data_IF_065892855857
#
_entry.id   IF_065892855857
#
_cell.length_a   1.000
_cell.length_b   1.000
_cell.length_c   1.000
_cell.angle_alpha   90.00
_cell.angle_beta   90.00
_cell.angle_gamma   90.00
#
_symmetry.space_group_name_H-M   'P 1'
#
loop_
_entity.id
_entity.type
_entity.pdbx_description
1 polymer ?
#
# COMPACT_ATOMS: atom_id res chain seq x y z
N UNK A 1 -11.38 -15.38 -3.42
CA UNK A 1 -9.98 -14.94 -4.26
C UNK A 1 -9.20 -15.98 -2.80
N UNK A 2 -9.03 -15.34 -1.54
CA UNK A 2 -8.38 -16.28 -0.95
C UNK A 2 -8.47 -17.99 -0.75
N UNK A 3 -9.74 -18.46 -1.04
CA UNK A 3 -10.07 -20.07 -1.08
C UNK A 3 -10.05 -20.32 -2.82
N UNK A 4 -9.52 -19.87 -3.08
CA UNK A 4 -9.37 -20.17 -4.90
C UNK A 4 -8.18 -20.71 -5.25
N UNK A 5 -7.17 -20.31 -4.61
CA UNK A 5 -5.64 -20.55 -4.50
C UNK A 5 -5.11 -21.05 -2.92
N UNK A 6 -5.18 -22.54 -2.88
CA UNK A 6 -5.05 -23.13 -1.40
C UNK A 6 -3.38 -23.08 -1.49
N UNK A 7 -2.65 -23.43 -2.98
CA UNK A 7 -1.38 -23.55 -2.10
C UNK A 7 -0.51 -22.12 -2.33
N UNK A 8 -1.55 -20.92 -2.31
CA UNK A 8 -0.62 -19.65 -2.60
C UNK A 8 -0.44 -19.02 -0.90
N UNK A 9 1.24 -19.00 -0.67
CA UNK A 9 1.28 -18.13 0.75
C UNK A 9 0.33 -17.10 0.60
N UNK A 10 -0.11 -16.74 1.45
CA UNK A 10 -1.40 -15.45 1.71
C UNK A 10 -0.62 -14.39 2.85
N UNK A 11 -0.30 -13.23 2.55
CA UNK A 11 -0.23 -12.23 3.50
C UNK A 11 -1.03 -10.79 3.37
N UNK A 12 -1.76 -10.94 4.72
CA UNK A 12 -2.60 -10.03 5.23
C UNK A 12 -1.98 -9.21 6.16
N UNK A 13 -2.18 -7.66 6.23
CA UNK A 13 -1.62 -6.96 7.26
C UNK A 13 -2.60 -5.23 7.33
N UNK A 14 -2.53 -4.79 8.60
CA UNK A 14 -2.82 -3.85 8.89
C UNK A 14 -2.04 -2.63 9.02
N UNK A 15 -2.36 -2.29 7.98
CA UNK A 15 -1.49 -0.59 7.35
C UNK A 15 -1.17 0.54 8.46
N UNK A 16 -1.19 0.59 9.61
CA UNK A 16 -0.61 1.60 10.14
C UNK A 16 0.17 2.59 10.12
N UNK A 17 1.12 2.36 9.86
CA UNK A 17 2.04 2.99 8.96
C UNK A 17 1.19 4.08 7.80
N UNK A 18 0.61 3.39 7.00
CA UNK A 18 -0.26 4.30 6.05
C UNK A 18 -1.30 4.98 6.69
N UNK A 19 -1.86 4.65 7.79
CA UNK A 19 -2.48 5.35 8.74
C UNK A 19 -2.22 6.80 9.19
N UNK A 20 -1.22 6.63 8.89
CA UNK A 20 -0.70 7.89 9.68
C UNK A 20 -0.62 8.94 8.60
N UNK A 21 -0.80 8.85 7.82
CA UNK A 21 -0.79 10.03 6.85
C UNK A 21 -1.52 10.76 6.99
N UNK A 22 -3.17 10.44 7.67
CA UNK A 22 -4.16 10.94 8.04
C UNK A 22 -4.77 11.18 9.12
N UNK A 23 -4.21 10.54 10.29
CA UNK A 23 -4.62 10.30 11.37
C UNK A 23 -3.95 10.23 12.56
N UNK A 24 -3.81 10.74 13.26
CA UNK A 24 -2.53 12.01 13.95
C UNK A 24 -3.03 11.61 15.62
N UNK A 25 -4.10 10.75 15.92
CA UNK A 25 -4.49 10.56 17.49
C UNK A 25 -4.20 9.21 17.43
N UNK A 26 -3.41 9.50 18.37
CA UNK A 26 -2.58 7.51 19.14
C UNK A 26 -3.64 7.16 20.26
N UNK A 27 -4.49 7.42 20.26
CA UNK A 27 -5.40 6.78 20.94
C UNK A 27 -6.20 6.11 20.20
N UNK A 28 -6.72 7.13 19.13
CA UNK A 28 -7.88 6.28 18.02
C UNK A 28 -6.73 5.00 17.14
N UNK A 29 -5.58 5.55 16.81
CA UNK A 29 -4.68 4.49 16.16
C UNK A 29 -4.73 3.20 16.99
N UNK A 30 -4.40 3.07 18.18
CA UNK A 30 -4.35 2.10 18.87
C UNK A 30 -5.83 1.30 18.67
N UNK A 31 -6.87 2.11 19.23
CA UNK A 31 -7.62 1.35 19.09
C UNK A 31 -8.49 0.88 18.00
N UNK A 32 -8.44 1.82 17.13
CA UNK A 32 -8.67 0.93 15.06
C UNK A 32 -7.77 -0.02 14.88
N UNK A 33 -6.28 -0.42 15.40
CA UNK A 33 -5.88 -1.21 15.21
C UNK A 33 -5.96 -2.48 15.79
N UNK A 34 -6.83 -2.80 17.22
CA UNK A 34 -7.12 -3.86 18.27
C UNK A 34 -8.60 -3.85 17.44
N UNK A 35 -9.42 -3.45 17.17
CA UNK A 35 -10.82 -3.48 16.51
C UNK A 35 -10.53 -4.20 15.02
N UNK A 36 -10.16 -3.30 14.58
CA UNK A 36 -9.43 -4.28 13.09
C UNK A 36 -9.02 -5.38 13.10
N UNK A 37 -7.76 -6.02 14.11
CA UNK A 37 -6.99 -7.11 13.65
C UNK A 37 -8.12 -7.94 14.68
N UNK A 38 -8.77 -8.00 15.75
CA UNK A 38 -9.94 -8.89 15.88
C UNK A 38 -11.01 -9.22 15.13
N UNK A 39 -11.51 -7.97 14.15
CA UNK A 39 -12.48 -8.25 13.12
C UNK A 39 -11.72 -9.02 12.04
N UNK A 40 -10.46 -9.25 11.91
CA UNK A 40 -10.04 -9.87 10.58
C UNK A 40 -9.66 -11.20 10.74
N UNK A 41 -9.19 -11.17 12.52
CA UNK A 41 -9.04 -12.56 13.08
C UNK A 41 -9.77 -13.44 12.94
N UNK A 42 -11.56 -13.10 13.28
CA UNK A 42 -12.57 -13.96 13.10
C UNK A 42 -12.76 -14.39 11.65
N UNK A 43 -12.65 -13.66 11.00
CA UNK A 43 -12.70 -14.31 9.32
C UNK A 43 -11.61 -15.33 9.05
N UNK A 44 -10.47 -15.38 9.25
CA UNK A 44 -9.30 -16.11 9.37
C UNK A 44 -8.55 -17.20 10.38
N UNK A 45 -9.81 -17.40 11.27
CA UNK A 45 -9.64 -18.67 12.26
C UNK A 45 -9.41 -20.35 12.02
N UNK A 46 -9.91 -20.34 10.34
CA UNK A 46 -9.89 -21.38 9.92
C UNK A 46 -9.02 -21.46 8.69
N UNK A 47 -8.58 -20.69 8.45
CA UNK A 47 -7.50 -20.51 6.85
C UNK A 47 -6.14 -21.13 7.51
N UNK A 48 -5.75 -21.44 6.27
CA UNK A 48 -4.30 -22.07 6.72
C UNK A 48 -3.30 -21.52 5.09
N UNK A 49 -2.47 -20.90 5.55
CA UNK A 49 -1.16 -20.67 4.57
C UNK A 49 -1.48 -19.12 4.43
N UNK A 50 -2.12 -18.38 5.78
CA UNK A 50 -2.33 -17.39 5.97
C UNK A 50 -1.20 -16.58 7.10
N UNK A 51 -0.37 -15.61 6.83
CA UNK A 51 0.30 -14.39 7.66
C UNK A 51 -0.37 -13.50 7.78
N UNK A 52 -0.52 -12.91 9.47
CA UNK A 52 -1.89 -11.69 9.41
C UNK A 52 -0.72 -10.93 10.41
N UNK A 53 -0.14 -9.29 10.29
CA UNK A 53 0.39 -9.16 10.84
C UNK A 53 0.19 -7.68 10.68
N UNK A 54 0.71 -6.86 11.55
CA UNK A 54 0.65 -5.14 11.65
C UNK A 54 1.89 -4.58 10.47
N UNK A 55 1.57 -4.04 9.38
CA UNK A 55 2.99 -3.54 9.40
C UNK A 55 4.27 -3.10 9.77
N UNK A 56 3.50 -2.94 11.00
CA UNK A 56 4.86 -2.19 12.15
C UNK A 56 5.77 -3.04 12.81
N UNK A 57 5.01 -3.97 12.29
CA UNK A 57 5.78 -5.14 13.27
C UNK A 57 7.08 -5.65 12.40
N UNK A 58 7.10 -5.18 11.24
CA UNK A 58 8.42 -5.46 10.22
C UNK A 58 9.01 -4.34 9.71
N UNK A 59 10.10 -4.10 10.59
CA UNK A 59 11.22 -2.82 10.51
C UNK A 59 11.63 -2.78 8.75
N UNK A 60 12.16 -4.04 8.36
CA UNK A 60 12.11 -4.40 6.84
C UNK A 60 11.89 -3.78 5.80
N UNK A 61 10.58 -3.55 5.89
CA UNK A 61 9.54 -2.24 5.63
C UNK A 61 9.94 -1.15 5.44
N UNK A 62 10.23 -0.61 6.39
CA UNK A 62 10.77 0.87 6.16
C UNK A 62 11.94 0.76 5.53
N UNK A 63 13.33 -0.42 5.60
CA UNK A 63 14.24 -0.23 5.44
C UNK A 63 14.49 -0.21 3.52
N UNK A 64 13.67 -1.04 3.29
CA UNK A 64 13.08 -1.36 1.57
C UNK A 64 12.59 0.14 1.80
N UNK A 65 11.64 0.85 1.94
CA UNK A 65 11.36 2.11 1.48
C UNK A 65 11.96 2.96 1.36
N UNK A 66 13.19 3.10 2.21
CA UNK A 66 13.92 3.89 2.28
C UNK A 66 14.82 4.00 0.85
N UNK A 67 15.19 2.41 0.40
CA UNK A 67 16.13 2.06 -0.59
C UNK A 67 15.29 2.17 -2.12
N UNK A 68 14.36 2.13 -1.75
CA UNK A 68 12.89 2.31 -3.18
C UNK A 68 12.82 4.04 -3.47
N UNK A 69 12.93 4.44 -2.33
CA UNK A 69 13.22 6.12 -2.39
C UNK A 69 13.66 6.79 -3.12
N UNK A 70 14.71 6.16 -2.84
CA UNK A 70 16.15 6.32 -3.51
C UNK A 70 16.15 5.99 -4.89
N UNK A 71 15.80 5.14 -5.21
CA UNK A 71 15.31 4.66 -6.88
C UNK A 71 14.30 5.45 -7.52
N UNK A 72 13.11 5.92 -6.82
CA UNK A 72 12.16 6.05 -7.54
C UNK A 72 12.20 7.11 -7.94
N UNK A 73 11.42 7.75 -9.23
CA UNK A 73 11.86 8.84 -10.01
C UNK A 73 10.72 9.79 -9.09
N UNK A 74 11.11 10.96 -8.95
CA UNK A 74 9.94 12.02 -8.34
C UNK A 74 9.23 11.91 -9.41
N UNK A 75 9.21 12.26 -10.79
CA UNK A 75 8.03 12.25 -11.32
C UNK A 75 7.23 11.27 -11.82
N UNK A 76 7.59 10.01 -11.67
CA UNK A 76 6.57 8.97 -11.43
C UNK A 76 5.50 8.97 -9.75
N UNK A 77 5.95 9.68 -8.83
CA UNK A 77 5.00 9.79 -7.97
C UNK A 77 3.92 11.33 -8.12
N UNK A 78 4.44 12.41 -8.57
CA UNK A 78 3.58 13.15 -9.22
C UNK A 78 2.44 13.27 -10.17
N UNK A 79 2.46 11.62 -10.98
CA UNK A 79 0.91 11.45 -11.22
C UNK A 79 0.63 10.55 -10.38
N UNK A 80 0.85 9.87 -9.42
CA UNK A 80 0.20 9.65 -8.18
C UNK A 80 -1.01 10.28 -7.89
N UNK A 81 -2.60 9.19 -8.28
CA UNK A 81 -3.52 9.70 -8.30
C UNK A 81 -4.25 10.79 -7.30
N UNK A 82 -3.81 10.31 -5.75
CA UNK A 82 -4.36 11.15 -4.77
C UNK A 82 -3.42 12.08 -4.44
N UNK A 83 -1.96 12.13 -4.50
CA UNK A 83 -1.20 13.64 -4.74
C UNK A 83 -1.53 14.64 -5.55
N UNK A 84 -2.08 13.99 -7.24
CA UNK A 84 -2.75 14.91 -8.24
C UNK A 84 -3.75 15.44 -8.24
N UNK A 85 -4.89 14.81 -7.19
CA UNK A 85 -5.97 14.97 -7.38
C UNK A 85 -6.17 15.95 -6.06
N UNK A 86 -5.33 16.34 -5.27
CA UNK A 86 -5.53 17.30 -4.37
C UNK A 86 -4.55 18.02 -4.43
N UNK A 87 -3.60 18.27 -5.04
CA UNK A 87 -2.96 19.39 -5.91
C UNK A 87 -3.47 20.12 -6.75
N UNK A 88 -4.75 19.49 -7.68
CA UNK A 88 -5.78 19.79 -8.61
C UNK A 88 -6.69 20.86 -7.71
N UNK A 89 -7.13 20.09 -6.55
CA UNK A 89 -7.90 20.81 -6.17
C UNK A 89 -7.72 22.35 -5.17
N UNK A 90 -6.53 22.01 -4.70
CA UNK A 90 -5.84 23.24 -4.05
C UNK A 90 -5.96 24.32 -5.25
N UNK A 91 -5.39 24.03 -6.61
CA UNK A 91 -5.53 24.93 -7.74
C UNK A 91 -6.99 25.50 -7.77
N UNK A 92 -7.68 24.47 -8.18
CA UNK A 92 -9.00 25.09 -7.84
C UNK A 92 -10.02 25.96 -6.91
N UNK A 93 -9.12 25.94 -5.90
CA UNK A 93 -9.27 26.88 -4.54
C UNK A 93 -8.53 27.69 -4.61
N UNK A 94 -7.82 28.44 -5.21
CA UNK A 94 -7.00 29.10 -5.36
C UNK A 94 -5.93 28.95 -3.66
N UNK A 95 -5.81 27.85 -3.76
CA UNK A 95 -4.85 27.51 -2.65
C UNK A 95 -3.68 27.55 -2.90
N UNK A 96 -2.43 27.38 -1.98
CA UNK A 96 -0.99 27.09 -2.31
C UNK A 96 -1.17 25.45 -3.01
N UNK A 97 -0.28 24.87 -4.14
CA UNK A 97 -0.90 23.58 -4.88
C UNK A 97 -0.69 22.44 -3.36
N UNK A 98 0.58 22.58 -2.54
CA UNK A 98 1.22 21.98 -2.12
C UNK A 98 0.55 21.92 -0.38
N UNK A 99 -0.96 23.00 0.06
CA UNK A 99 -1.45 22.70 0.86
C UNK A 99 -2.26 21.97 1.23
N UNK A 100 -1.97 21.60 2.87
CA UNK A 100 -2.01 20.12 3.41
C UNK A 100 -1.59 18.81 3.05
N UNK A 101 -0.26 19.02 1.81
CA UNK A 101 0.11 17.84 1.90
C UNK A 101 1.49 17.40 2.34
N UNK A 102 1.40 16.47 3.04
CA UNK A 102 2.88 15.78 3.95
C UNK A 102 3.62 15.40 2.98
N UNK A 103 4.46 15.00 3.71
CA UNK A 103 5.84 13.77 2.66
C UNK A 103 5.28 12.25 2.73
N UNK A 104 4.53 11.88 3.51
CA UNK A 104 4.14 10.56 3.71
C UNK A 104 2.86 10.23 3.00
N UNK A 105 1.92 11.54 2.77
CA UNK A 105 1.01 11.60 1.38
C UNK A 105 1.28 11.37 -0.07
N UNK A 106 2.63 12.08 -0.24
CA UNK A 106 3.59 12.32 -1.65
C UNK A 106 4.02 11.09 -1.54
N UNK A 107 4.61 10.14 -0.33
CA UNK A 107 5.55 9.42 -0.94
C UNK A 107 4.65 8.01 -0.43
N UNK A 108 3.87 7.90 -0.16
CA UNK A 108 2.89 6.57 0.42
C UNK A 108 2.75 5.45 -0.52
N UNK A 109 3.07 5.83 -1.86
CA UNK A 109 2.85 4.69 -3.35
C UNK A 109 3.94 4.16 -3.06
N UNK A 110 5.25 4.11 -2.44
CA UNK A 110 6.67 3.94 -2.49
C UNK A 110 6.89 3.14 -1.07
N UNK A 111 6.16 3.66 -0.20
CA UNK A 111 5.86 2.66 1.17
C UNK A 111 4.79 1.44 1.15
N UNK A 112 4.03 1.41 -0.43
CA UNK A 112 2.76 0.71 -0.80
C UNK A 112 3.65 -0.69 -1.71
N UNK A 113 4.62 0.00 -2.57
CA UNK A 113 5.79 -0.88 -2.64
C UNK A 113 6.41 -1.70 -2.19
N UNK A 114 7.14 -0.92 -1.14
CA UNK A 114 7.88 -1.59 -0.11
C UNK A 114 7.17 -3.11 0.59
N UNK A 115 5.98 -2.83 1.27
CA UNK A 115 5.03 -3.90 1.37
C UNK A 115 4.91 -4.74 0.41
N UNK A 116 4.52 -4.74 -0.80
CA UNK A 116 4.06 -5.98 -2.15
C UNK A 116 5.72 -6.64 -2.10
N UNK A 117 6.52 -5.91 -2.29
CA UNK A 117 7.84 -6.12 -2.53
C UNK A 117 9.18 -6.82 -1.78
N UNK A 118 8.91 -6.56 -0.41
CA UNK A 118 9.09 -7.22 0.57
C UNK A 118 9.64 -8.83 0.81
N UNK A 119 7.98 -9.48 -0.13
CA UNK A 119 7.91 -10.24 -0.20
C UNK A 119 7.63 -11.13 -1.28
N UNK A 120 8.09 -10.21 -2.13
CA UNK A 120 8.34 -10.76 -3.73
C UNK A 120 6.61 -11.49 -4.40
N UNK A 121 5.88 -10.89 -3.85
CA UNK A 121 4.24 -11.00 -4.35
C UNK A 121 3.98 -10.56 -5.56
N UNK A 122 3.51 -12.03 -5.64
CA UNK A 122 3.10 -12.14 -7.46
C UNK A 122 1.96 -11.54 -8.01
N UNK A 123 0.70 -11.08 -6.42
CA UNK A 123 -0.22 -10.63 -7.33
C UNK A 123 -0.46 -10.36 -6.22
N UNK A 124 -1.41 -9.10 -6.25
CA UNK A 124 -1.87 -8.29 -5.15
C UNK A 124 -3.16 -7.71 -5.26
N UNK A 125 -3.98 -8.44 -4.54
CA UNK A 125 -5.49 -7.79 -4.63
C UNK A 125 -6.12 -7.08 -4.34
N UNK A 126 -6.33 -5.90 -5.42
CA UNK A 126 -6.70 -4.47 -4.42
C UNK A 126 -8.17 -4.02 -5.65
N UNK A 127 -9.15 -2.90 -4.92
CA UNK A 127 -9.60 -2.24 -5.14
C UNK A 127 -9.30 -1.12 -6.88
N UNK A 128 -10.44 -1.31 -7.25
CA UNK A 128 -9.93 -0.47 -8.76
C UNK A 128 -9.17 1.12 -8.55
N UNK A 129 -9.41 1.17 -7.53
CA UNK A 129 -9.03 2.70 -7.28
C UNK A 129 -7.52 2.62 -6.89
N UNK A 130 -7.09 0.93 -6.55
CA UNK A 130 -5.55 1.22 -6.12
C UNK A 130 -4.65 0.73 -6.92
N UNK A 131 -5.42 0.19 -8.37
CA UNK A 131 -4.46 -0.66 -9.12
C UNK A 131 -3.31 0.45 -9.50
N UNK A 132 -3.59 1.91 -9.47
CA UNK A 132 -2.15 2.33 -10.53
C UNK A 132 -1.47 2.12 -9.22
N UNK A 133 -1.19 2.36 -7.98
CA UNK A 133 -0.47 1.93 -7.04
C UNK A 133 0.51 0.39 -7.09
N UNK A 134 -0.39 -0.64 -7.29
CA UNK A 134 0.66 -1.78 -7.87
C UNK A 134 1.49 -1.49 -9.47
N UNK A 135 0.83 -0.64 -10.13
CA UNK A 135 1.48 -0.12 -11.23
C UNK A 135 2.52 0.71 -11.28
N UNK A 136 2.53 1.52 -10.27
CA UNK A 136 3.63 2.20 -9.53
C UNK A 136 5.00 1.09 -9.16
N UNK A 137 4.08 0.40 -8.26
CA UNK A 137 5.60 -0.70 -8.10
C UNK A 137 5.96 -1.52 -8.66
N UNK A 138 5.54 -1.99 -9.93
CA UNK A 138 5.81 -2.38 -10.51
C UNK A 138 6.49 -1.54 -11.61
N UNK A 139 6.64 -0.23 -11.98
CA UNK A 139 8.19 0.72 -12.40
C UNK A 139 8.71 0.99 -11.64
N UNK A 140 8.52 1.06 -10.43
CA UNK A 140 9.76 0.70 -9.26
C UNK A 140 11.11 0.00 -9.13
N UNK A 141 9.78 -1.01 -9.87
CA UNK A 141 10.78 -2.74 -10.53
C UNK A 141 12.05 -2.71 -11.22
N UNK A 142 11.67 -1.63 -12.33
CA UNK A 142 12.68 -1.46 -12.94
C UNK A 142 13.64 -0.84 -12.77
N UNK A 143 13.49 0.09 -12.09
CA UNK A 143 14.45 1.35 -11.43
C UNK A 143 15.73 0.67 -10.00
N UNK A 144 15.19 -0.69 -9.27
CA UNK A 144 15.57 -1.38 -8.34
C UNK A 144 16.45 -2.28 -8.69
N UNK A 145 15.96 -3.14 -9.97
CA UNK A 145 16.45 -4.08 -10.74
C UNK A 145 17.73 -3.81 -11.46
N UNK A 146 18.10 -2.72 -11.49
CA UNK A 146 19.55 -2.36 -12.30
C UNK A 146 20.36 -2.47 -11.12
N UNK A 147 19.96 -2.47 -9.85
CA UNK A 147 20.99 -2.74 -8.77
C UNK A 147 21.28 -3.75 -8.35
N UNK A 148 20.25 -4.83 -8.26
CA UNK A 148 20.35 -5.99 -7.91
C UNK A 148 20.55 -7.12 -8.69
N UNK A 149 21.87 -8.35 -7.97
CA UNK A 149 22.07 -8.84 -8.57
C UNK A 149 21.34 -10.57 -9.35
N UNK A 150 20.01 -10.27 -8.31
CA UNK A 150 18.48 -11.13 -8.43
C UNK A 150 17.30 -10.28 -8.39
N UNK A 151 16.99 -10.40 -9.65
CA UNK A 151 15.73 -9.33 -9.75
C UNK A 151 14.22 -9.58 -8.97
N UNK A 152 13.87 -8.65 -8.83
CA UNK A 152 12.48 -8.62 -8.32
C UNK A 152 11.46 -9.00 -9.35
N UNK A 153 10.63 -9.34 -8.78
CA UNK A 153 9.16 -9.81 -10.17
C UNK A 153 8.70 -8.56 -9.92
N UNK A 154 7.83 -8.30 -10.97
CA UNK A 154 6.78 -7.44 -11.06
C UNK A 154 5.16 -7.73 -10.44
N UNK A 155 4.97 -7.16 -9.61
CA UNK A 155 3.88 -7.26 -9.37
C UNK A 155 2.42 -7.17 -10.10
N UNK A 156 1.68 -7.96 -9.89
CA UNK A 156 0.17 -8.00 -10.77
C UNK A 156 -0.54 -7.44 -10.19
N UNK A 157 -1.77 -6.61 -10.48
CA UNK A 157 -2.97 -6.40 -9.85
C UNK A 157 -3.90 -6.98 -9.93
N UNK A 158 -4.64 -8.00 -9.04
CA UNK A 158 -5.92 -8.59 -8.91
C UNK A 158 -6.97 -8.24 -8.73
N UNK A 159 -8.20 -7.52 -9.56
CA UNK A 159 -8.96 -6.85 -9.39
C UNK A 159 -9.87 -7.85 -9.50
N UNK A 160 -11.05 -8.07 -8.68
CA UNK A 160 -12.11 -8.83 -8.35
C UNK A 160 -13.24 -7.52 -8.99
N UNK A 161 -13.90 -8.03 -10.13
CA UNK A 161 -14.85 -7.25 -11.06
C UNK A 161 -16.70 -7.47 -10.10
N UNK A 162 -16.47 -8.74 -9.33
CA UNK A 162 -17.85 -8.56 -8.85
C UNK A 162 -17.54 -7.96 -7.73
N UNK A 163 -17.01 -6.97 -7.06
CA UNK A 163 -16.89 -6.41 -5.87
C UNK A 163 -17.56 -5.50 -5.97
N UNK A 164 -18.42 -4.88 -5.13
CA UNK A 164 -18.79 -3.58 -5.57
C UNK A 164 -18.33 -2.80 -4.41
N UNK A 165 -18.28 -1.65 -4.90
CA UNK A 165 -17.47 -0.51 -3.88
C UNK A 165 -18.62 -0.19 -2.67
N UNK A 166 -18.61 -0.39 -1.36
CA UNK A 166 -19.65 -0.42 -0.56
C UNK A 166 -19.27 1.19 0.14
N UNK A 167 -19.97 1.93 0.23
CA UNK A 167 -20.23 3.46 1.05
C UNK A 167 -20.27 3.34 2.08
N UNK A 168 -19.03 3.99 2.68
CA UNK A 168 -18.91 3.88 4.79
C UNK A 168 -20.17 4.43 4.64
N UNK A 169 -20.86 4.33 6.00
CA UNK A 169 -22.36 5.05 6.47
C UNK A 169 -21.68 6.12 7.23
#
# INVERSE_FOLDING_TARGET
MARENPNAQKYFFIADYHALTTLKDPKLMRDYRHIIAATWLSFFENETGCDFYFQSDIPEIFELYWILSCCCPKGLLNRAHAYKALVNQNIEHNHDPDKQINQGLFSYPVLMAADILLFNADKVPVGADQKQHVEIAGEIVNFINRFLSDPISKPEPLIDKSVETIVGI
#
